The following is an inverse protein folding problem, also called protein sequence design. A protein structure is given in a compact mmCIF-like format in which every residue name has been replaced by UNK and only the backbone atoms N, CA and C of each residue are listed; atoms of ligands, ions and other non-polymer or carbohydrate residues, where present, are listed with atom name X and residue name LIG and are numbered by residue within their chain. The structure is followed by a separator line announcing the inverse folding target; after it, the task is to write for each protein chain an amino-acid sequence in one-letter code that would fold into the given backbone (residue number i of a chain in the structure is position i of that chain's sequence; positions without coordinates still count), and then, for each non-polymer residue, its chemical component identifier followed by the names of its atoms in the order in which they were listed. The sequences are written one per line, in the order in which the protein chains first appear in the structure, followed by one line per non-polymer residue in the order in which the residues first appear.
data_IF_519680734039
#
_entry.id   IF_519680734039
#
_cell.length_a   1.000
_cell.length_b   1.000
_cell.length_c   1.000
_cell.angle_alpha   90.00
_cell.angle_beta   90.00
_cell.angle_gamma   90.00
#
_symmetry.space_group_name_H-M   'P 1'
#
loop_
_entity.id
_entity.type
_entity.pdbx_description
1 polymer ?
#
# COMPACT_ATOMS: atom_id res chain seq x y z
N UNK A 1 -13.67 -19.12 -16.38
CA UNK A 1 -12.95 -18.64 -16.25
C UNK A 1 -11.90 -19.31 -14.89
N UNK A 2 -11.08 -19.58 -15.07
CA UNK A 2 -10.04 -20.75 -13.97
C UNK A 2 -10.07 -20.17 -12.56
N UNK A 3 -10.23 -20.68 -11.51
CA UNK A 3 -10.38 -20.23 -10.24
C UNK A 3 -9.12 -20.00 -9.97
N UNK A 4 -8.49 -21.13 -9.89
CA UNK A 4 -7.03 -21.21 -9.24
C UNK A 4 -5.80 -20.39 -10.37
N UNK A 5 -6.58 -19.65 -11.29
CA UNK A 5 -5.32 -18.64 -11.89
C UNK A 5 -6.09 -17.50 -11.27
N UNK A 6 -7.28 -16.50 -10.72
CA UNK A 6 -7.82 -15.53 -10.07
C UNK A 6 -7.17 -15.49 -9.06
N UNK A 7 -6.91 -16.83 -8.12
CA UNK A 7 -6.36 -16.94 -6.75
C UNK A 7 -4.91 -16.42 -6.69
N UNK A 8 -4.21 -17.10 -7.34
CA UNK A 8 -2.60 -16.71 -7.75
C UNK A 8 -2.26 -15.46 -8.78
N UNK A 9 -3.23 -14.86 -9.02
CA UNK A 9 -2.94 -13.32 -9.36
C UNK A 9 -3.49 -12.48 -8.26
N UNK A 10 -4.37 -12.55 -7.72
CA UNK A 10 -4.46 -11.77 -6.49
C UNK A 10 -3.85 -11.81 -5.58
N UNK A 11 -3.15 -13.04 -5.50
CA UNK A 11 -2.21 -13.19 -4.18
C UNK A 11 -0.79 -12.14 -5.02
N UNK A 12 -0.55 -12.69 -5.62
CA UNK A 12 1.13 -11.49 -6.52
C UNK A 12 0.28 -10.35 -6.59
N UNK A 13 -0.77 -9.77 -6.41
CA UNK A 13 -1.22 -8.37 -5.74
C UNK A 13 -1.09 -8.19 -4.64
N UNK A 14 -1.74 -9.04 -3.61
CA UNK A 14 -1.41 -8.86 -2.31
C UNK A 14 -0.37 -8.60 -1.91
N UNK A 15 0.86 -9.60 -2.35
CA UNK A 15 2.21 -9.62 -2.03
C UNK A 15 2.81 -8.45 -2.25
N UNK A 16 2.69 -8.35 -3.77
CA UNK A 16 3.48 -6.25 -3.93
C UNK A 16 2.87 -5.70 -3.31
N UNK A 17 1.54 -5.33 -2.89
CA UNK A 17 1.11 -4.27 -1.67
C UNK A 17 1.93 -4.59 -0.39
N UNK A 18 2.06 -6.08 0.19
CA UNK A 18 2.64 -5.79 1.03
C UNK A 18 4.49 -5.81 0.94
N UNK A 19 5.10 -6.02 0.55
CA UNK A 19 5.85 -5.56 -0.12
C UNK A 19 6.11 -4.09 -0.18
N UNK A 20 5.59 -2.82 -0.29
CA UNK A 20 5.55 -1.65 -0.41
C UNK A 20 5.31 -1.10 0.84
N UNK A 21 4.58 -1.75 1.46
CA UNK A 21 3.63 -1.82 3.01
C UNK A 21 5.54 -1.58 3.48
N UNK A 22 5.95 -2.85 3.66
CA UNK A 22 7.07 -3.17 4.64
C UNK A 22 8.43 -2.70 4.23
N UNK A 23 8.30 -1.83 2.99
CA UNK A 23 9.45 -0.53 2.67
C UNK A 23 8.91 0.36 3.06
N UNK A 24 7.88 0.95 3.14
CA UNK A 24 7.02 2.20 4.13
C UNK A 24 8.02 2.34 5.31
N UNK A 25 7.87 1.49 5.81
CA UNK A 25 8.02 1.41 7.39
C UNK A 25 9.44 0.96 7.67
N UNK A 26 9.91 0.28 6.85
CA UNK A 26 11.49 0.45 7.22
C UNK A 26 12.07 1.91 6.50
N UNK A 27 11.45 2.26 5.39
CA UNK A 27 12.55 3.66 5.65
C UNK A 27 11.96 4.63 6.50
N UNK A 28 10.30 4.82 6.95
CA UNK A 28 10.42 5.51 7.77
C UNK A 28 10.90 5.10 9.46
N UNK A 29 11.37 4.30 9.53
CA UNK A 29 12.50 4.07 10.72
C UNK A 29 13.88 4.33 10.28
N UNK A 30 14.47 4.13 9.06
CA UNK A 30 15.60 4.45 8.60
C UNK A 30 16.25 5.72 8.60
N UNK A 31 14.93 7.10 8.10
CA UNK A 31 14.99 7.92 8.31
C UNK A 31 15.06 8.76 9.75
N UNK A 32 14.61 7.95 10.76
CA UNK A 32 14.13 8.92 12.14
C UNK A 32 13.11 9.99 11.71
N UNK A 33 11.61 9.25 11.21
CA UNK A 33 10.69 10.61 10.81
C UNK A 33 10.03 10.82 12.19
N UNK A 34 9.63 11.37 12.55
CA UNK A 34 8.55 12.47 13.57
C UNK A 34 7.38 12.69 12.42
N UNK A 35 6.28 13.23 13.02
CA UNK A 35 5.34 13.92 12.75
C UNK A 35 5.69 14.94 12.07
N UNK A 36 6.24 16.24 12.83
CA UNK A 36 6.88 17.27 13.10
C UNK A 36 7.91 17.40 11.40
N UNK A 37 8.83 16.39 11.76
CA UNK A 37 10.20 16.14 10.45
C UNK A 37 9.61 15.79 9.27
N UNK A 38 8.29 15.03 9.15
CA UNK A 38 7.86 14.25 8.15
C UNK A 38 7.25 15.37 7.63
N UNK A 39 6.40 16.27 7.72
CA UNK A 39 5.28 17.48 7.51
C UNK A 39 6.05 18.59 7.06
N UNK A 40 7.38 19.03 8.14
CA UNK A 40 7.62 20.63 7.28
C UNK A 40 9.10 20.31 6.67
N UNK A 41 9.06 19.25 6.26
CA UNK A 41 10.01 19.10 5.01
C UNK A 41 9.71 20.28 3.52
N UNK A 42 10.15 20.90 3.38
CA UNK A 42 10.12 21.73 1.87
C UNK A 42 11.31 21.35 1.06
N UNK A 43 10.25 20.93 -0.77
CA UNK A 43 10.71 20.05 -1.55
C UNK A 43 11.55 21.47 -2.11
N UNK A 44 13.02 21.56 -2.28
CA UNK A 44 13.55 22.31 -3.16
C UNK A 44 13.76 22.08 -4.54
N UNK A 45 13.95 22.92 -5.48
CA UNK A 45 13.81 22.69 -6.90
C UNK A 45 15.32 22.59 -7.30
N UNK A 46 16.24 23.02 -6.35
CA UNK A 46 17.61 22.88 -6.90
C UNK A 46 19.04 21.80 -5.81
N UNK A 47 18.49 21.73 -4.77
CA UNK A 47 19.28 21.01 -4.06
C UNK A 47 18.18 20.04 -3.03
N UNK A 48 18.04 18.26 -3.38
CA UNK A 48 17.17 17.89 -2.64
C UNK A 48 17.97 17.09 -1.31
N UNK A 49 17.36 17.38 -0.37
CA UNK A 49 17.94 16.85 1.07
C UNK A 49 17.82 15.04 1.01
N UNK A 50 18.43 14.36 2.04
CA UNK A 50 18.27 12.98 2.12
C UNK A 50 16.88 12.78 2.60
N UNK A 51 16.53 13.47 3.48
CA UNK A 51 15.02 13.05 4.12
C UNK A 51 14.00 13.66 3.02
N UNK A 52 14.00 14.44 2.24
CA UNK A 52 13.21 15.10 0.87
C UNK A 52 12.98 13.52 0.12
N UNK A 53 14.96 12.63 -0.28
CA UNK A 53 14.65 11.67 -1.31
C UNK A 53 13.66 10.37 -0.15
N UNK A 54 13.88 10.16 0.94
CA UNK A 54 13.32 9.60 1.86
C UNK A 54 11.64 9.61 1.63
N UNK A 55 11.37 10.36 2.10
CA UNK A 55 10.07 11.24 1.84
C UNK A 55 9.44 10.93 0.15
N UNK A 56 10.14 11.11 -0.55
CA UNK A 56 9.95 11.12 -2.03
C UNK A 56 9.46 9.52 -2.13
N UNK A 57 10.61 8.64 -1.82
CA UNK A 57 10.88 7.40 -1.87
C UNK A 57 9.31 6.32 -1.29
N UNK A 58 8.60 6.96 0.30
CA UNK A 58 7.66 6.96 0.83
C UNK A 58 6.36 6.74 0.27
N UNK A 59 6.42 8.33 -0.13
CA UNK A 59 4.99 8.58 -1.33
C UNK A 59 5.09 7.57 -2.36
N UNK A 60 5.52 7.37 -2.50
CA UNK A 60 6.23 6.66 -4.39
C UNK A 60 5.82 5.03 -4.22
N UNK A 61 6.06 4.46 -2.66
CA UNK A 61 5.41 3.42 -2.02
C UNK A 61 4.12 3.15 -2.43
N UNK A 62 3.27 4.72 -1.51
CA UNK A 62 2.05 4.50 -1.25
C UNK A 62 1.20 4.12 -2.59
N UNK A 63 2.05 5.05 -3.82
CA UNK A 63 1.36 5.51 -4.96
C UNK A 63 1.09 3.97 -5.41
N UNK A 64 2.65 3.03 -5.61
CA UNK A 64 2.66 1.43 -5.89
C UNK A 64 1.71 0.50 -5.46
N UNK A 65 1.35 0.97 -3.84
CA UNK A 65 0.86 0.09 -3.21
C UNK A 65 -0.99 -0.26 -3.25
N UNK A 66 -1.53 1.31 -3.86
CA UNK A 66 -2.63 1.37 -4.20
C UNK A 66 -2.75 0.89 -5.91
N UNK A 67 -1.41 1.03 -6.71
CA UNK A 67 -1.81 0.28 -7.96
C UNK A 67 -1.94 -1.17 -8.06
N UNK A 68 -1.20 -1.97 -6.86
CA UNK A 68 -1.26 -3.15 -6.41
C UNK A 68 -2.51 -3.70 -6.03
N UNK A 69 -3.08 -3.11 -5.20
CA UNK A 69 -4.58 -3.00 -4.87
C UNK A 69 -5.74 -2.97 -5.82
N UNK A 70 -5.18 -1.85 -6.49
CA UNK A 70 -6.52 -1.59 -7.63
C UNK A 70 -6.47 -2.29 -8.77
N UNK A 71 -5.43 -3.58 -9.14
CA UNK A 71 -5.43 -4.45 -9.79
C UNK A 71 -6.19 -5.89 -9.44
N UNK A 72 -7.07 -5.83 -8.53
CA UNK A 72 -7.79 -7.18 -7.99
C UNK A 72 -8.89 -6.95 -8.71
N UNK A 73 -9.02 -7.35 -9.67
CA UNK A 73 -10.24 -7.07 -10.62
C UNK A 73 -11.79 -7.84 -9.62
N UNK A 74 -11.74 -8.69 -8.58
CA UNK A 74 -13.35 -8.72 -8.00
C UNK A 74 -12.83 -8.12 -5.97
N UNK A 75 -12.24 -7.28 -5.75
CA UNK A 75 -12.74 -6.13 -4.16
C UNK A 75 -13.16 -7.22 -3.66
N UNK A 76 -14.54 -7.30 -3.82
CA UNK A 76 -15.54 -7.54 -3.27
C UNK A 76 -15.66 -8.76 -2.85
N UNK A 77 -14.93 -10.14 -3.41
CA UNK A 77 -14.80 -11.17 -2.68
C UNK A 77 -14.14 -11.22 -1.55
N UNK A 78 -12.92 -10.41 -1.11
CA UNK A 78 -11.94 -10.09 -0.25
C UNK A 78 -12.07 -9.05 0.62
N UNK A 79 -13.81 -8.30 0.47
CA UNK A 79 -14.58 -7.09 1.26
C UNK A 79 -14.71 -7.95 2.51
N UNK A 80 -14.85 -9.07 2.95
CA UNK A 80 -14.23 -9.67 4.25
C UNK A 80 -13.10 -10.03 4.41
N UNK A 81 -12.06 -9.48 4.27
CA UNK A 81 -10.83 -9.14 4.82
C UNK A 81 -10.31 -8.13 5.30
N UNK A 82 -10.09 -7.88 3.62
CA UNK A 82 -10.13 -6.06 3.44
C UNK A 82 -11.32 -5.34 3.10
N UNK A 83 -11.62 -4.51 4.32
CA UNK A 83 -12.49 -3.93 4.12
C UNK A 83 -12.96 -2.66 2.72
N UNK A 84 -13.88 -2.42 2.35
CA UNK A 84 -14.17 -1.47 1.38
C UNK A 84 -13.49 -0.35 1.87
N UNK A 85 -13.72 0.17 3.07
CA UNK A 85 -13.45 1.46 3.65
C UNK A 85 -11.67 1.51 3.21
N UNK A 86 -10.73 0.69 3.58
CA UNK A 86 -9.56 -0.01 3.51
C UNK A 86 -8.89 0.42 2.21
N UNK A 87 -9.69 0.23 1.34
CA UNK A 87 -9.33 -0.10 -0.41
C UNK A 87 -9.72 1.58 -0.46
N UNK A 88 -10.58 2.03 -0.24
CA UNK A 88 -11.14 3.15 -1.00
C UNK A 88 -10.05 4.37 0.16
N UNK A 89 -9.60 4.59 1.35
CA UNK A 89 -8.41 4.87 1.47
C UNK A 89 -7.15 4.98 1.08
N UNK A 90 -6.47 3.81 0.64
CA UNK A 90 -5.15 3.78 0.06
C UNK A 90 -5.47 4.11 -1.53
N UNK A 91 -6.79 4.00 -2.01
CA UNK A 91 -7.03 4.57 -3.16
C UNK A 91 -6.92 6.19 -3.22
N UNK A 92 -7.54 6.87 -2.09
CA UNK A 92 -7.50 8.36 -2.07
C UNK A 92 -6.14 8.71 -1.65
N UNK A 93 -5.18 8.48 -0.71
CA UNK A 93 -3.96 8.58 -0.66
C UNK A 93 -2.75 8.34 -1.88
N UNK A 94 -3.37 7.39 -2.65
CA UNK A 94 -2.73 7.04 -4.13
C UNK A 94 -2.62 8.44 -5.24
N UNK A 95 -4.07 8.49 -5.09
CA UNK A 95 -4.40 9.39 -5.90
C UNK A 95 -4.02 11.08 -5.14
N UNK A 96 -4.09 11.93 -4.08
CA UNK A 96 -3.55 12.46 -3.29
C UNK A 96 -1.86 12.48 -3.54
N UNK A 97 -1.18 11.43 -3.42
CA UNK A 97 0.16 11.32 -3.77
C UNK A 97 1.08 11.19 -5.48
N UNK A 98 -0.02 10.80 -6.03
CA UNK A 98 0.39 11.18 -7.49
C UNK A 98 -0.02 12.59 -7.77
N UNK A 99 -1.32 13.57 -7.47
CA UNK A 99 -1.46 14.79 -7.72
C UNK A 99 -0.45 15.48 -7.10
N UNK A 100 0.00 15.44 -5.80
CA UNK A 100 1.21 16.55 -5.83
C UNK A 100 2.34 16.19 -6.37
N UNK A 101 3.31 15.41 -7.14
CA UNK A 101 3.73 15.16 -7.99
C UNK A 101 3.58 15.25 -9.34
N UNK A 102 1.63 15.52 -9.62
CA UNK A 102 1.47 16.03 -11.15
C UNK A 102 1.33 17.85 -10.97
N UNK A 103 1.02 17.96 -9.73
CA UNK A 103 0.38 19.96 -9.38
C UNK A 103 0.64 19.85 -8.32
N UNK A 104 1.68 20.58 -8.17
CA UNK A 104 2.55 21.10 -7.15
C UNK A 104 2.07 22.03 -6.07
N UNK A 105 0.55 22.84 -6.95
CA UNK A 105 -0.09 23.79 -6.39
C UNK A 105 -1.12 23.23 -5.60
N UNK A 106 -1.25 21.90 -5.79
CA UNK A 106 -2.67 21.52 -4.78
C UNK A 106 -1.74 20.17 -3.76
N UNK A 107 -1.41 21.30 -2.44
CA UNK A 107 -0.64 20.51 -1.49
C UNK A 107 -1.39 19.37 -1.13
N UNK A 108 -0.94 18.27 -0.82
CA UNK A 108 -1.54 17.10 0.11
C UNK A 108 -1.58 17.47 1.16
N UNK A 109 -2.29 16.87 1.95
CA UNK A 109 -2.73 17.40 3.57
C UNK A 109 -1.57 16.30 3.95
N UNK A 110 -0.35 16.06 4.75
CA UNK A 110 0.71 15.95 5.36
C UNK A 110 0.33 15.38 6.80
N UNK A 111 -0.63 15.91 6.81
CA UNK A 111 -0.83 15.31 8.55
C UNK A 111 -2.02 14.29 8.48
N UNK A 112 -2.94 14.27 7.37
CA UNK A 112 -3.69 12.87 6.62
C UNK A 112 -2.80 12.17 6.08
N UNK A 113 -1.77 12.16 5.41
CA UNK A 113 -0.49 11.64 5.12
C UNK A 113 -0.19 10.71 6.43
N UNK A 114 0.51 11.22 7.51
CA UNK A 114 1.09 10.84 8.70
C UNK A 114 0.18 10.11 9.67
N UNK A 115 -1.13 10.51 9.30
CA UNK A 115 -1.78 9.44 10.20
C UNK A 115 -2.58 7.96 9.52
N UNK A 116 -2.04 8.42 8.26
CA UNK A 116 -2.20 6.57 7.41
C UNK A 116 -0.70 5.99 7.61
N UNK A 117 0.25 6.76 7.24
CA UNK A 117 1.39 6.00 7.56
C UNK A 117 1.58 5.03 8.60
N UNK A 118 1.47 6.03 9.54
CA UNK A 118 1.37 5.36 10.92
C UNK A 118 0.41 4.68 11.68
N UNK A 119 -0.99 4.98 11.39
CA UNK A 119 -2.13 3.98 12.06
C UNK A 119 -2.81 2.87 10.54
N UNK A 120 -3.00 4.05 9.81
CA UNK A 120 -4.05 2.76 8.66
C UNK A 120 -3.42 2.09 7.67
N UNK A 121 -1.82 2.08 7.65
CA UNK A 121 -0.97 1.35 6.87
C UNK A 121 -0.73 0.18 7.66
N UNK A 122 -0.73 0.63 8.52
CA UNK A 122 -0.22 -0.99 9.52
C UNK A 122 -1.75 -2.01 10.09
N UNK A 123 -2.80 -1.35 9.77
CA UNK A 123 -3.49 -1.97 10.12
C UNK A 123 -4.05 -2.77 8.79
N UNK A 124 -4.11 -2.23 7.58
CA UNK A 124 -4.10 -2.69 6.13
C UNK A 124 -3.34 -3.35 5.83
N UNK A 125 -1.85 -3.42 6.30
CA UNK A 125 -1.09 -4.37 6.55
C UNK A 125 -1.47 -6.10 7.14
N UNK A 126 -2.11 -5.81 7.97
CA UNK A 126 -2.23 -7.61 9.10
C UNK A 126 -3.75 -7.50 7.98
N UNK A 127 -4.55 -7.07 6.94
CA UNK A 127 -5.57 -7.21 6.68
C UNK A 127 -4.89 -7.79 5.09
N UNK A 128 -3.83 -7.25 4.60
CA UNK A 128 -3.34 -8.44 3.13
C UNK A 128 -3.06 -9.73 3.95
N UNK A 129 -1.97 -9.62 5.00
CA UNK A 129 -1.29 -10.67 5.72
C UNK A 129 -2.26 -11.94 5.81
N UNK A 130 -3.39 -11.44 6.72
CA UNK A 130 -4.31 -12.46 6.88
C UNK A 130 -5.68 -13.08 5.07
N UNK A 131 -5.37 -12.00 3.87
CA UNK A 131 -5.63 -12.42 2.90
C UNK A 131 -5.01 -13.48 2.23
N UNK A 132 -3.62 -12.81 2.30
CA UNK A 132 -2.87 -13.87 1.28
C UNK A 132 -2.50 -15.62 2.22
N UNK A 133 -2.08 -15.80 3.93
CA UNK A 133 -2.83 -16.94 4.29
C UNK A 133 -4.23 -17.50 4.13
N UNK A 134 -5.33 -16.90 3.66
CA UNK A 134 -6.17 -17.09 2.80
C UNK A 134 -6.19 -18.01 1.80
N UNK A 135 -5.42 -17.01 0.52
CA UNK A 135 -5.77 -17.69 -0.27
C UNK A 135 -4.73 -18.82 -0.61
N UNK A 136 -3.34 -19.37 0.39
CA UNK A 136 -2.33 -20.10 0.43
C UNK A 136 -3.34 -21.47 1.05
N UNK A 137 -4.53 -21.33 1.55
CA UNK A 137 -4.71 -22.51 2.68
C UNK A 137 -5.59 -22.60 1.28
N UNK A 138 -6.33 -21.75 0.65
CA UNK A 138 -7.29 -21.92 -0.70
C UNK A 138 -6.48 -22.88 -1.57
N UNK A 139 -5.81 -22.54 -2.00
CA UNK A 139 -4.43 -23.17 -3.50
C UNK A 139 -4.36 -24.40 -2.90
N UNK A 140 -3.51 -24.89 -1.55
CA UNK A 140 -2.81 -26.19 -1.38
C UNK A 140 -4.29 -27.06 -0.69
N UNK A 141 -5.05 -26.43 -0.27
CA UNK A 141 -6.56 -27.30 -0.22
C UNK A 141 -7.33 -27.94 -1.35
N UNK A 142 -6.80 -27.04 -2.42
CA UNK A 142 -7.65 -27.13 -3.69
C UNK A 142 -6.57 -28.48 -4.23
N UNK A 143 -5.56 -28.16 -4.30
CA UNK A 143 -4.25 -29.58 -4.78
C UNK A 143 -4.89 -30.85 -3.90
N UNK A 144 -4.70 -31.12 -2.87
CA UNK A 144 -4.92 -32.06 -1.94
C UNK A 144 -5.96 -32.72 -2.66
N UNK A 145 -7.31 -31.64 -3.14
CA UNK A 145 -8.90 -32.51 -3.38
C UNK A 145 -8.62 -33.04 -5.23
N UNK A 146 -7.44 -32.72 -5.50
CA UNK A 146 -7.26 -32.94 -7.06
C UNK A 146 -6.27 -34.04 -7.20
N UNK A 147 -6.04 -34.32 -6.14
CA UNK A 147 -4.58 -35.75 -6.27
C UNK A 147 -5.01 -36.95 -5.81
N UNK A 148 -6.76 -37.05 -4.76
CA UNK A 148 -7.23 -37.84 -4.25
C UNK A 148 -8.68 -38.20 -5.03
#
# INVERSE_FOLDING_TARGET
MNFGVSCQRDQKFFESALSKIKKIDYMMRKAGFTKETFIDIEISRNTVSEKEMDRLAILYCVVHMGESLGGVKEPHRWHSIISKEAFDMVKKRRNSSGHDYEHPEKRMDYEDMWTFLTVDCMKIKAMIEEAIKILDDHLHGTEAEMTA
#
